data_IF_038123729812
#
_entry.id   IF_038123729812
#
_cell.length_a   1.000
_cell.length_b   1.000
_cell.length_c   1.000
_cell.angle_alpha   90.00
_cell.angle_beta   90.00
_cell.angle_gamma   90.00
#
_symmetry.space_group_name_H-M   'P 1'
#
loop_
_entity.id
_entity.type
_entity.pdbx_description
1 polymer ?
#
# COMPACT_ATOMS: atom_id res chain seq x y z
N UNK A 1 6.60 23.47 -55.90
CA UNK A 1 5.97 23.50 -54.54
C UNK A 1 5.76 24.76 -53.95
N UNK A 2 4.95 25.32 -52.61
CA UNK A 2 4.40 26.07 -52.40
C UNK A 2 5.17 26.60 -51.44
N UNK A 3 5.69 28.08 -50.93
CA UNK A 3 6.63 28.59 -49.80
C UNK A 3 6.28 28.31 -48.42
N UNK A 4 4.84 28.27 -48.20
CA UNK A 4 4.18 27.81 -46.90
C UNK A 4 4.12 26.25 -46.88
N UNK A 5 4.54 24.94 -47.90
CA UNK A 5 4.59 23.96 -47.46
C UNK A 5 5.89 23.23 -46.81
N UNK A 6 7.10 24.08 -47.46
CA UNK A 6 8.37 23.89 -46.82
C UNK A 6 8.44 24.13 -45.32
N UNK A 7 7.84 25.42 -45.43
CA UNK A 7 7.64 25.90 -44.16
C UNK A 7 7.04 24.90 -42.45
N UNK A 8 5.83 24.55 -42.97
CA UNK A 8 5.16 23.22 -42.33
C UNK A 8 5.96 22.17 -42.13
N UNK A 9 6.56 22.05 -42.89
CA UNK A 9 7.87 20.46 -43.46
C UNK A 9 9.34 20.73 -42.51
N UNK A 10 9.34 22.16 -42.09
CA UNK A 10 10.61 22.69 -41.65
C UNK A 10 10.12 22.96 -39.83
N UNK A 11 8.64 22.99 -39.60
CA UNK A 11 8.15 23.07 -38.12
C UNK A 11 7.78 22.13 -37.74
N UNK A 12 7.72 20.86 -38.37
CA UNK A 12 7.37 19.41 -38.11
C UNK A 12 9.10 18.75 -37.88
N UNK A 13 9.79 18.86 -38.89
CA UNK A 13 10.88 18.34 -38.61
C UNK A 13 11.60 19.32 -37.54
N UNK A 14 11.43 20.34 -36.86
CA UNK A 14 12.03 21.23 -35.87
C UNK A 14 11.14 20.47 -34.21
N UNK A 15 9.93 19.91 -34.58
CA UNK A 15 9.36 19.88 -33.31
C UNK A 15 10.07 18.23 -33.09
N UNK A 16 10.13 17.64 -34.31
CA UNK A 16 10.95 16.08 -33.90
C UNK A 16 12.58 16.23 -33.12
N UNK A 17 13.25 16.94 -33.78
CA UNK A 17 14.38 17.46 -33.25
C UNK A 17 14.85 17.98 -31.66
N UNK A 18 14.18 18.15 -30.93
CA UNK A 18 13.76 18.68 -29.34
C UNK A 18 13.90 17.15 -29.13
N UNK A 19 15.66 16.64 -28.62
CA UNK A 19 15.94 15.73 -27.63
C UNK A 19 15.03 15.70 -26.79
N UNK A 20 14.76 15.03 -25.79
CA UNK A 20 14.00 15.35 -24.48
C UNK A 20 15.59 15.47 -23.73
N UNK A 21 15.36 16.52 -22.91
CA UNK A 21 16.33 17.03 -22.25
C UNK A 21 16.35 15.95 -21.48
N UNK A 22 16.95 15.18 -20.59
CA UNK A 22 17.56 14.04 -19.78
C UNK A 22 17.62 15.67 -18.89
N UNK A 23 16.36 15.54 -18.02
CA UNK A 23 16.78 15.96 -16.36
C UNK A 23 17.89 14.94 -15.78
N UNK A 24 19.31 15.20 -15.63
CA UNK A 24 20.06 14.17 -14.92
C UNK A 24 19.33 14.76 -13.51
N UNK A 25 19.43 13.59 -12.81
CA UNK A 25 19.43 13.67 -11.34
C UNK A 25 18.29 13.85 -10.21
N UNK A 26 17.29 13.10 -9.54
CA UNK A 26 16.84 13.02 -8.43
C UNK A 26 15.75 14.40 -8.29
N UNK A 27 14.54 13.87 -7.85
CA UNK A 27 12.85 14.58 -7.49
C UNK A 27 12.52 13.50 -6.65
N UNK A 28 12.36 13.79 -5.55
CA UNK A 28 11.41 13.27 -4.21
C UNK A 28 10.58 12.56 -4.22
N UNK A 29 10.44 11.30 -4.74
CA UNK A 29 8.80 10.58 -4.94
C UNK A 29 8.11 10.66 -6.03
N UNK A 30 7.32 10.15 -6.30
CA UNK A 30 6.90 10.06 -7.86
C UNK A 30 5.53 11.46 -7.29
N UNK A 31 5.58 12.46 -6.45
CA UNK A 31 4.53 13.57 -6.68
C UNK A 31 5.23 14.63 -5.75
N UNK A 32 5.63 15.55 -7.12
CA UNK A 32 6.03 16.59 -6.96
C UNK A 32 5.27 18.13 -6.54
N UNK A 33 3.85 17.54 -5.53
CA UNK A 33 3.17 18.58 -5.21
C UNK A 33 2.99 19.49 -4.16
N UNK A 34 4.14 18.47 -2.99
CA UNK A 34 4.15 18.58 -1.22
C UNK A 34 5.61 18.89 -1.03
N UNK A 35 6.63 18.35 -1.75
CA UNK A 35 7.76 17.97 -0.90
C UNK A 35 8.44 18.95 -2.22
N UNK A 36 9.65 20.23 -2.02
CA UNK A 36 10.33 20.77 -2.64
C UNK A 36 11.33 19.95 -2.95
N UNK A 37 12.49 19.56 -4.20
CA UNK A 37 13.00 18.83 -4.78
C UNK A 37 14.17 18.81 -3.74
N UNK A 38 14.53 19.21 -2.51
CA UNK A 38 15.25 19.09 -1.50
C UNK A 38 15.52 18.60 -0.55
N UNK A 39 13.99 17.38 -0.17
CA UNK A 39 13.66 17.02 0.68
C UNK A 39 13.61 15.08 0.29
N UNK A 40 14.65 14.10 0.75
CA UNK A 40 14.87 13.07 0.10
C UNK A 40 15.07 12.02 1.19
N UNK A 41 14.54 11.85 2.31
CA UNK A 41 15.27 11.24 3.46
C UNK A 41 14.17 10.07 3.83
N UNK A 42 13.65 8.76 3.45
CA UNK A 42 12.83 7.87 3.37
C UNK A 42 13.04 6.80 5.05
N UNK A 43 12.46 6.59 5.63
CA UNK A 43 12.45 5.25 7.01
C UNK A 43 11.40 4.50 6.42
N UNK A 44 11.24 2.76 6.49
CA UNK A 44 10.29 1.96 6.28
C UNK A 44 10.01 1.13 7.50
N UNK A 45 8.80 1.75 7.92
CA UNK A 45 8.10 0.48 9.14
C UNK A 45 6.85 -0.32 8.52
N UNK A 46 6.96 -1.63 9.19
CA UNK A 46 5.75 -2.33 9.09
C UNK A 46 5.19 -2.90 9.94
N UNK A 47 3.62 -3.18 10.11
CA UNK A 47 2.67 -3.79 10.90
C UNK A 47 2.49 -5.21 10.20
N UNK A 48 3.07 -6.16 10.33
CA UNK A 48 2.32 -7.22 10.06
C UNK A 48 0.77 -7.68 10.55
N UNK A 49 -0.25 -7.93 9.63
CA UNK A 49 -1.12 -8.98 10.43
C UNK A 49 -0.74 -10.79 10.07
N UNK A 50 -2.24 -11.88 10.31
CA UNK A 50 -2.01 -12.43 9.95
C UNK A 50 -0.85 -13.28 8.43
N UNK A 51 -1.74 -12.11 7.29
CA UNK A 51 -1.44 -12.83 6.02
C UNK A 51 -1.41 -11.00 4.57
N UNK A 52 -0.79 -10.31 5.79
CA UNK A 52 -1.16 -9.01 5.39
C UNK A 52 -0.21 -8.33 6.03
N UNK A 53 -0.23 -6.69 5.86
CA UNK A 53 0.24 -6.11 6.64
C UNK A 53 0.28 -4.00 6.04
N UNK A 54 0.28 -3.50 6.63
CA UNK A 54 0.27 -2.21 6.93
C UNK A 54 1.65 -1.98 6.85
N UNK A 55 2.28 -0.89 5.63
CA UNK A 55 3.39 -0.59 5.56
C UNK A 55 3.61 1.36 5.17
N UNK A 56 4.47 1.44 6.00
CA UNK A 56 4.55 3.00 6.03
C UNK A 56 5.83 3.54 5.56
N UNK A 57 6.09 4.11 4.64
CA UNK A 57 7.33 5.11 4.53
C UNK A 57 7.28 6.30 4.84
N UNK A 58 8.17 6.96 6.25
CA UNK A 58 8.10 7.92 6.71
C UNK A 58 9.54 8.76 5.61
N UNK A 59 8.97 10.09 5.68
CA UNK A 59 9.54 11.17 5.60
C UNK A 59 10.18 12.08 6.17
N UNK A 60 11.68 12.55 5.91
CA UNK A 60 11.95 13.96 6.25
C UNK A 60 12.63 14.96 5.66
N UNK A 61 11.87 16.14 5.50
CA UNK A 61 12.25 17.32 4.56
C UNK A 61 13.92 18.05 5.21
N UNK A 62 14.52 17.58 6.50
CA UNK A 62 15.86 17.73 6.90
C UNK A 62 17.01 17.17 5.81
N UNK A 63 17.26 18.73 5.03
CA UNK A 63 18.22 17.96 4.35
C UNK A 63 19.64 17.42 5.16
N UNK A 64 20.71 17.18 4.71
CA UNK A 64 22.18 17.48 5.29
C UNK A 64 22.77 18.57 5.52
N UNK A 65 23.01 18.70 6.66
CA UNK A 65 23.29 20.12 7.41
C UNK A 65 21.87 21.14 7.60
N UNK A 66 20.97 20.80 8.41
CA UNK A 66 19.75 21.36 8.98
C UNK A 66 20.22 19.96 10.36
N UNK A 67 20.96 20.96 11.33
CA UNK A 67 20.94 20.24 12.51
C UNK A 67 19.98 21.07 13.55
N UNK A 68 18.85 20.87 13.20
CA UNK A 68 17.39 21.30 13.76
C UNK A 68 16.24 20.63 14.26
N UNK A 69 15.37 20.24 15.37
CA UNK A 69 14.07 19.58 14.74
C UNK A 69 13.49 19.60 13.77
N UNK A 70 13.23 18.71 12.58
CA UNK A 70 12.15 18.88 11.93
C UNK A 70 10.87 19.97 12.50
N UNK A 71 10.22 20.72 11.48
CA UNK A 71 9.32 21.45 12.19
C UNK A 71 8.19 20.26 11.71
N UNK A 72 6.77 20.31 12.29
CA UNK A 72 5.97 19.25 11.88
C UNK A 72 5.29 19.23 10.75
N UNK A 73 5.66 20.51 10.10
CA UNK A 73 5.52 20.81 8.45
C UNK A 73 6.26 20.28 7.47
N UNK A 74 7.44 19.46 7.95
CA UNK A 74 8.60 18.81 7.28
C UNK A 74 8.62 17.20 7.35
N UNK A 75 7.58 16.85 7.87
CA UNK A 75 7.72 15.44 7.95
C UNK A 75 6.12 14.62 7.80
N UNK A 76 6.31 13.76 7.06
CA UNK A 76 4.91 13.12 6.35
C UNK A 76 4.99 11.70 6.38
N UNK A 77 4.17 10.71 6.09
CA UNK A 77 4.82 9.08 5.81
C UNK A 77 3.47 9.19 4.72
N UNK A 78 3.96 8.00 3.75
CA UNK A 78 3.23 7.50 3.02
C UNK A 78 2.23 5.98 3.41
N UNK A 79 1.20 5.82 3.09
CA UNK A 79 1.34 4.60 3.75
C UNK A 79 0.26 3.63 2.80
N UNK A 80 1.02 2.32 2.74
CA UNK A 80 -0.07 1.08 1.91
C UNK A 80 -0.43 -0.35 2.61
N UNK A 81 -1.20 -0.38 2.54
CA UNK A 81 -1.55 -1.87 2.40
C UNK A 81 -1.27 -3.11 1.53
N UNK A 82 0.09 -3.68 2.13
CA UNK A 82 -0.04 -5.08 1.30
C UNK A 82 -0.59 -6.56 1.89
N UNK A 83 -1.42 -6.81 0.55
CA UNK A 83 -1.55 -8.31 0.21
C UNK A 83 -1.51 -9.03 -0.75
N UNK A 84 -0.97 -10.36 -0.57
CA UNK A 84 -1.27 -11.39 -2.14
C UNK A 84 0.11 -10.39 -3.09
N UNK A 85 1.04 -9.90 -2.42
CA UNK A 85 2.34 -9.38 -3.06
C UNK A 85 1.92 -7.96 -4.12
N UNK A 86 0.71 -7.41 -3.37
CA UNK A 86 0.62 -6.21 -4.12
C UNK A 86 0.27 -4.96 -2.90
N UNK A 87 0.48 -3.64 -3.34
CA UNK A 87 0.67 -3.26 -2.36
C UNK A 87 -0.85 -1.86 -2.93
N UNK A 88 -1.72 -1.58 -1.77
CA UNK A 88 -2.68 -0.67 -2.11
C UNK A 88 -2.75 1.07 -0.91
N UNK A 89 -2.37 2.25 -1.82
CA UNK A 89 -2.21 2.75 -1.16
C UNK A 89 -3.37 3.49 -0.17
N UNK A 90 -3.11 3.42 0.77
CA UNK A 90 -3.66 4.27 1.74
C UNK A 90 -3.79 5.88 2.29
N UNK A 91 -2.94 6.49 1.70
CA UNK A 91 -3.03 8.14 2.13
C UNK A 91 -1.35 8.46 2.35
N UNK A 92 -1.74 9.63 2.39
CA UNK A 92 -0.42 10.09 2.78
C UNK A 92 -0.56 11.06 4.15
N UNK A 93 0.06 11.59 4.89
CA UNK A 93 0.13 12.25 5.64
C UNK A 93 0.83 14.01 5.85
N UNK A 94 0.49 15.18 5.12
CA UNK A 94 1.21 16.05 5.33
C UNK A 94 1.17 17.21 6.41
N UNK A 95 2.25 17.31 7.33
CA UNK A 95 1.92 18.42 8.49
C UNK A 95 1.18 18.04 9.86
N UNK A 96 2.17 17.03 10.23
CA UNK A 96 1.96 15.97 11.64
C UNK A 96 0.94 15.38 12.01
N UNK A 97 -0.36 15.49 11.12
CA UNK A 97 -1.30 14.51 10.85
C UNK A 97 -0.93 12.60 10.94
N UNK A 98 -0.41 12.04 11.94
CA UNK A 98 0.03 10.43 12.12
C UNK A 98 -1.30 9.80 11.63
N UNK A 99 -1.41 8.76 10.88
CA UNK A 99 -1.80 7.67 9.92
C UNK A 99 -2.26 6.68 11.37
N UNK A 100 -2.70 6.56 12.71
CA UNK A 100 -2.80 5.12 13.42
C UNK A 100 -3.67 3.96 12.66
N UNK A 101 -2.82 3.02 13.20
CA UNK A 101 -3.90 1.91 12.59
C UNK A 101 -3.55 0.54 13.77
N UNK A 102 -4.71 -0.34 14.05
CA UNK A 102 -4.76 -1.06 14.83
C UNK A 102 -4.78 -2.44 14.27
N UNK A 103 -4.38 -3.44 14.01
CA UNK A 103 -5.51 -4.91 13.93
C UNK A 103 -6.08 -5.77 15.19
N UNK A 104 -7.70 -5.70 14.93
CA UNK A 104 -8.52 -6.05 15.85
C UNK A 104 -9.58 -6.98 15.11
N UNK A 105 -9.63 -8.12 15.84
CA UNK A 105 -10.44 -9.76 15.31
C UNK A 105 -10.15 -9.79 14.02
N UNK A 106 -8.98 -9.21 13.25
CA UNK A 106 -8.95 -9.84 11.97
C UNK A 106 -8.88 -8.71 11.24
N UNK A 107 -9.59 -7.22 11.39
CA UNK A 107 -9.54 -6.50 11.00
C UNK A 107 -8.83 -5.53 11.28
N UNK A 108 -8.21 -4.44 10.20
CA UNK A 108 -7.29 -3.18 10.41
C UNK A 108 -8.34 -2.05 10.50
N UNK A 109 -8.38 -1.14 11.45
CA UNK A 109 -8.81 -0.17 11.93
C UNK A 109 -7.70 1.08 11.94
N UNK A 110 -8.24 2.17 11.25
CA UNK A 110 -7.28 3.33 11.16
C UNK A 110 -7.87 4.45 11.76
N UNK A 111 -7.64 5.38 12.01
CA UNK A 111 -7.94 6.74 13.03
C UNK A 111 -8.72 7.46 12.70
N UNK A 112 -8.72 7.59 11.06
CA UNK A 112 -9.46 7.98 10.49
C UNK A 112 -11.00 7.66 10.25
N UNK A 113 -11.29 6.96 10.79
CA UNK A 113 -12.57 5.92 10.54
C UNK A 113 -13.17 5.21 9.36
N UNK A 114 -12.02 4.73 8.77
CA UNK A 114 -11.69 3.61 7.63
C UNK A 114 -11.41 1.84 8.43
N UNK A 115 -11.89 0.96 8.06
CA UNK A 115 -11.02 -0.23 8.18
C UNK A 115 -11.29 -1.39 6.99
N UNK A 116 -10.05 -1.97 6.87
CA UNK A 116 -9.97 -2.73 6.22
C UNK A 116 -10.10 -4.09 6.37
N UNK A 117 -11.10 -4.95 5.43
CA UNK A 117 -11.12 -6.34 5.77
C UNK A 117 -10.31 -7.16 4.95
N UNK A 118 -9.27 -8.10 5.59
CA UNK A 118 -8.53 -8.45 4.70
C UNK A 118 -8.72 -9.74 3.91
N UNK A 119 -10.15 -10.52 4.42
CA UNK A 119 -10.73 -11.50 3.63
C UNK A 119 -11.16 -10.90 2.29
N UNK A 120 -12.36 -9.76 2.62
CA UNK A 120 -12.80 -9.15 1.52
C UNK A 120 -11.98 -8.43 0.40
N UNK A 121 -10.50 -7.96 1.00
CA UNK A 121 -10.02 -6.79 0.21
C UNK A 121 -10.56 -5.55 -0.68
N UNK A 122 -11.14 -4.86 0.38
CA UNK A 122 -11.99 -3.84 0.35
C UNK A 122 -11.82 -2.84 1.55
N UNK A 123 -11.79 -1.46 1.38
CA UNK A 123 -12.01 -0.64 2.50
C UNK A 123 -13.48 0.13 2.84
N UNK A 124 -13.59 0.11 4.16
CA UNK A 124 -14.85 0.20 4.62
C UNK A 124 -14.48 1.55 5.12
N UNK A 125 -15.40 2.91 4.90
CA UNK A 125 -15.51 4.27 5.37
C UNK A 125 -16.10 4.22 6.55
N UNK A 126 -16.32 5.48 7.31
CA UNK A 126 -17.64 5.97 8.45
C UNK A 126 -17.61 5.27 9.47
N UNK A 127 -16.76 4.06 9.46
CA UNK A 127 -16.91 3.08 10.66
C UNK A 127 -16.73 3.72 12.19
N UNK A 128 -17.41 2.78 12.86
CA UNK A 128 -17.68 2.92 14.39
C UNK A 128 -16.03 2.47 14.87
N UNK A 129 -15.47 2.94 15.60
CA UNK A 129 -13.84 2.24 15.70
C UNK A 129 -14.71 1.44 17.63
N UNK A 130 -13.91 0.17 17.56
CA UNK A 130 -14.73 -0.14 18.69
C UNK A 130 -13.87 0.13 20.21
N UNK A 131 -14.60 0.18 21.20
CA UNK A 131 -14.43 1.07 22.13
C UNK A 131 -12.79 0.04 22.95
N UNK A 132 -12.22 -0.54 22.48
CA UNK A 132 -11.30 -1.62 23.00
C UNK A 132 -10.04 -0.97 22.38
N UNK A 133 -9.77 -0.64 20.91
CA UNK A 133 -8.87 -0.37 20.54
C UNK A 133 -8.65 1.41 20.10
N UNK A 134 -10.17 2.32 20.31
CA UNK A 134 -10.21 3.37 20.31
C UNK A 134 -8.99 4.37 21.09
N UNK A 135 -8.07 3.92 22.20
CA UNK A 135 -7.33 4.44 23.09
C UNK A 135 -6.20 4.33 22.05
N UNK A 136 -5.66 3.26 21.25
CA UNK A 136 -4.66 2.64 20.53
C UNK A 136 -4.66 3.97 19.57
N UNK A 137 -5.72 4.40 18.75
CA UNK A 137 -5.83 5.22 17.35
C UNK A 137 -6.72 6.47 17.97
N UNK A 138 -6.18 6.80 19.15
CA UNK A 138 -6.71 8.53 19.52
C UNK A 138 -5.51 8.74 20.42
N UNK A 139 -5.33 8.05 20.79
CA UNK A 139 -3.59 8.37 22.29
C UNK A 139 -2.31 8.75 21.16
N UNK A 140 -1.99 10.20 21.86
CA UNK A 140 -0.63 10.44 21.57
C UNK A 140 0.95 9.46 21.98
N UNK A 141 0.30 8.99 23.26
CA UNK A 141 1.39 8.10 23.32
C UNK A 141 2.07 7.18 22.46
N UNK A 142 3.21 7.38 22.17
CA UNK A 142 4.14 6.27 21.36
C UNK A 142 3.34 4.96 21.38
N UNK A 143 2.58 4.90 20.49
CA UNK A 143 2.38 3.31 20.11
C UNK A 143 2.99 2.80 19.32
N UNK A 144 3.48 1.54 19.54
CA UNK A 144 4.48 0.96 19.17
C UNK A 144 3.90 0.52 17.39
N UNK A 145 4.29 1.33 16.19
CA UNK A 145 4.00 0.89 14.92
C UNK A 145 4.45 -0.26 14.13
N UNK A 146 5.45 -0.84 14.84
CA UNK A 146 6.14 -1.69 14.14
C UNK A 146 6.06 -3.11 15.12
N UNK A 147 5.93 -4.35 14.28
CA UNK A 147 6.04 -5.52 13.90
C UNK A 147 7.60 -6.10 15.19
N UNK A 148 7.70 -7.20 15.83
CA UNK A 148 8.71 -8.40 15.48
C UNK A 148 9.54 -7.92 14.47
N UNK A 149 10.65 -7.88 14.47
CA UNK A 149 11.31 -7.70 13.12
C UNK A 149 12.53 -8.57 13.14
N UNK A 150 13.38 -9.23 12.18
CA UNK A 150 14.68 -9.88 12.28
C UNK A 150 15.45 -9.23 11.29
N UNK A 151 16.78 -9.24 11.53
CA UNK A 151 18.13 -8.89 10.40
C UNK A 151 17.90 -9.80 9.65
N UNK A 152 18.30 -9.53 8.59
CA UNK A 152 18.37 -9.75 6.93
C UNK A 152 19.87 -9.43 6.67
N UNK A 153 20.71 -10.29 6.17
CA UNK A 153 21.92 -9.91 5.34
C UNK A 153 21.89 -11.29 3.87
N UNK A 154 22.62 -10.03 2.92
CA UNK A 154 22.60 -10.71 1.76
C UNK A 154 24.32 -11.08 1.72
N UNK A 155 24.05 -12.53 1.49
CA UNK A 155 25.22 -13.42 1.33
C UNK A 155 25.18 -14.20 -0.52
N UNK A 156 25.95 -13.27 -1.32
CA UNK A 156 25.79 -13.56 -2.90
C UNK A 156 24.39 -13.57 -3.73
N UNK A 157 24.09 -14.95 -3.36
CA UNK A 157 22.66 -15.11 -4.28
C UNK A 157 21.21 -15.59 -3.24
N UNK A 158 21.96 -15.55 -1.93
CA UNK A 158 21.20 -15.96 -0.74
C UNK A 158 20.91 -14.64 0.15
N UNK A 159 19.31 -14.37 0.31
CA UNK A 159 19.18 -14.30 1.60
C UNK A 159 18.73 -14.71 3.04
N UNK A 160 20.02 -14.10 3.72
CA UNK A 160 19.92 -14.67 5.07
C UNK A 160 19.07 -14.11 5.79
N UNK A 161 17.86 -14.76 7.14
CA UNK A 161 17.21 -13.84 7.76
C UNK A 161 17.50 -14.72 9.09
N UNK A 162 18.07 -13.77 10.19
CA UNK A 162 18.93 -14.10 11.26
C UNK A 162 18.09 -14.19 12.61
N UNK A 163 18.27 -15.34 13.40
CA UNK A 163 17.53 -15.20 14.79
C UNK A 163 16.24 -15.40 14.99
N UNK A 164 15.89 -15.88 13.81
CA UNK A 164 14.25 -16.56 13.95
C UNK A 164 13.92 -17.19 15.00
N UNK A 165 13.31 -16.51 15.91
CA UNK A 165 12.85 -17.69 16.96
C UNK A 165 11.26 -18.37 16.92
N UNK A 166 11.38 -19.44 16.88
CA UNK A 166 9.82 -20.36 15.98
C UNK A 166 8.87 -20.30 17.73
N UNK A 167 7.86 -20.34 16.93
CA UNK A 167 6.49 -21.54 17.12
C UNK A 167 5.44 -21.70 16.08
N UNK A 168 5.36 -20.81 15.44
CA UNK A 168 3.69 -20.57 14.76
C UNK A 168 3.79 -20.15 13.70
N UNK A 169 4.47 -19.47 12.79
CA UNK A 169 4.18 -18.32 11.78
C UNK A 169 4.75 -19.53 10.17
N UNK A 170 5.61 -20.74 10.52
CA UNK A 170 6.16 -21.49 8.78
C UNK A 170 5.63 -22.64 9.59
N UNK A 171 4.89 -23.68 8.67
CA UNK A 171 4.68 -25.14 9.13
C UNK A 171 5.97 -26.01 8.83
N UNK A 172 7.08 -25.33 8.68
CA UNK A 172 8.41 -25.96 9.53
C UNK A 172 9.13 -25.19 10.14
N UNK A 173 9.15 -26.06 11.45
CA UNK A 173 9.30 -25.13 13.01
C UNK A 173 11.51 -24.94 12.56
N UNK A 174 12.18 -23.75 12.03
CA UNK A 174 13.23 -23.62 12.79
C UNK A 174 13.61 -24.07 14.43
N UNK A 175 14.68 -24.61 14.53
CA UNK A 175 15.16 -24.15 16.12
C UNK A 175 15.60 -23.11 16.55
N UNK A 176 15.34 -23.05 17.71
CA UNK A 176 15.98 -21.68 18.54
C UNK A 176 16.97 -20.85 18.15
N UNK A 177 17.15 -19.86 17.24
CA UNK A 177 17.98 -19.39 16.64
C UNK A 177 18.68 -20.13 15.46
N UNK A 178 17.38 -20.09 14.89
CA UNK A 178 17.85 -20.68 13.63
C UNK A 178 17.93 -19.29 12.21
N UNK A 179 18.92 -19.67 11.31
CA UNK A 179 18.66 -18.69 10.26
C UNK A 179 17.94 -19.56 8.96
N UNK A 180 17.19 -18.62 8.59
CA UNK A 180 16.14 -18.81 7.24
C UNK A 180 16.76 -18.21 5.95
N UNK A 181 16.74 -19.08 5.19
CA UNK A 181 17.63 -18.85 3.76
C UNK A 181 16.75 -18.69 2.72
N UNK A 182 16.44 -17.58 2.24
CA UNK A 182 16.08 -17.14 0.94
C UNK A 182 16.90 -17.14 -0.33
N UNK A 183 16.63 -18.27 -1.96
CA UNK A 183 16.96 -17.99 -2.64
C UNK A 183 16.85 -16.98 -3.28
N UNK A 184 17.75 -16.06 -4.32
CA UNK A 184 18.06 -15.09 -4.99
C UNK A 184 16.87 -15.61 -6.52
N UNK A 185 16.81 -15.32 -7.16
CA UNK A 185 16.23 -15.71 -8.61
C UNK A 185 17.29 -14.95 -9.51
N UNK A 186 17.83 -15.81 -10.22
CA UNK A 186 18.73 -15.62 -11.53
C UNK A 186 18.63 -14.38 -11.75
N UNK A 187 17.66 -13.83 -12.07
CA UNK A 187 17.29 -12.62 -12.55
C UNK A 187 17.36 -11.41 -11.63
N UNK A 188 17.42 -11.69 -10.59
CA UNK A 188 17.15 -10.82 -9.04
C UNK A 188 18.64 -10.22 -8.50
N UNK A 189 19.19 -8.88 -8.93
CA UNK A 189 20.00 -8.64 -8.52
C UNK A 189 19.75 -7.30 -7.18
N UNK A 190 20.06 -7.62 -5.91
CA UNK A 190 19.59 -6.83 -5.06
C UNK A 190 21.00 -6.53 -4.92
N UNK A 191 21.07 -5.31 -4.96
CA UNK A 191 21.96 -4.16 -4.01
C UNK A 191 22.01 -3.45 -2.89
N UNK A 192 22.36 -4.00 -1.85
CA UNK A 192 22.34 -2.99 -0.78
C UNK A 192 23.41 -1.96 -0.57
N UNK A 193 22.76 -0.52 -0.45
CA UNK A 193 23.71 0.75 -0.24
C UNK A 193 24.79 0.47 0.89
N UNK A 194 26.01 0.82 1.02
CA UNK A 194 26.60 0.79 2.29
C UNK A 194 25.98 0.77 3.81
N UNK A 195 25.34 2.34 3.24
CA UNK A 195 24.14 2.64 4.66
C UNK A 195 22.96 1.86 5.36
N UNK A 196 22.58 1.11 4.54
CA UNK A 196 21.61 0.31 4.54
C UNK A 196 21.51 -1.38 5.55
N UNK A 197 20.54 -1.35 6.24
CA UNK A 197 20.61 -2.72 6.73
C UNK A 197 19.13 -3.08 6.19
N UNK A 198 19.23 -4.54 5.87
CA UNK A 198 17.90 -5.25 5.59
C UNK A 198 17.58 -5.72 6.73
N UNK A 199 16.26 -5.74 7.08
CA UNK A 199 14.83 -6.09 8.05
C UNK A 199 13.94 -6.83 7.21
N UNK A 200 13.59 -8.19 7.73
CA UNK A 200 12.49 -8.92 7.65
C UNK A 200 11.45 -8.94 8.89
N UNK A 201 9.90 -9.07 8.56
CA UNK A 201 8.72 -8.92 9.27
C UNK A 201 8.62 -10.54 8.67
N UNK A 202 7.84 -11.63 9.24
CA UNK A 202 7.41 -12.72 9.28
C UNK A 202 5.61 -12.16 9.20
N UNK A 203 4.74 -12.73 8.43
CA UNK A 203 3.32 -13.16 8.19
C UNK A 203 3.23 -14.33 8.06
N UNK A 204 1.89 -14.76 8.25
CA UNK A 204 1.86 -16.61 8.54
C UNK A 204 2.34 -16.85 7.33
N UNK A 205 1.96 -16.50 6.00
CA UNK A 205 2.54 -17.47 4.91
C UNK A 205 3.38 -16.82 3.96
N UNK A 206 4.51 -16.05 4.68
CA UNK A 206 5.95 -15.40 3.73
C UNK A 206 6.09 -14.53 4.55
N UNK A 207 7.32 -13.25 3.71
CA UNK A 207 8.25 -12.72 4.45
C UNK A 207 8.36 -11.78 3.82
N UNK A 208 8.31 -10.58 4.43
CA UNK A 208 8.45 -8.99 3.71
C UNK A 208 9.98 -8.63 4.64
N UNK A 209 10.63 -8.23 3.53
CA UNK A 209 12.17 -7.69 3.86
C UNK A 209 12.23 -6.47 3.40
N UNK A 210 12.66 -5.79 3.78
CA UNK A 210 12.66 -3.96 3.72
C UNK A 210 14.37 -3.31 3.92
N UNK A 211 14.13 -2.35 3.29
CA UNK A 211 15.61 -1.67 3.23
C UNK A 211 15.42 -1.00 5.15
N UNK A 212 16.22 -0.66 5.24
CA UNK A 212 15.92 -0.01 6.52
C UNK A 212 17.53 1.22 6.61
N UNK A 213 17.70 2.26 7.16
CA UNK A 213 18.95 2.85 7.20
C UNK A 213 19.03 2.83 8.53
N UNK A 214 20.76 2.23 8.39
CA UNK A 214 21.70 1.99 9.85
C UNK A 214 21.57 2.88 10.58
N UNK A 215 21.77 4.20 10.31
CA UNK A 215 21.64 5.38 11.68
C UNK A 215 20.10 6.12 10.96
N UNK A 216 19.44 6.71 11.98
CA UNK A 216 18.38 7.49 11.78
C UNK A 216 18.62 8.67 11.33
N UNK A 217 19.60 9.34 11.57
CA UNK A 217 19.91 10.42 10.51
C UNK A 217 20.90 10.03 9.29
N UNK A 218 20.61 8.82 8.36
CA UNK A 218 20.98 8.72 7.23
C UNK A 218 20.56 8.22 6.07
N UNK A 219 19.97 9.59 5.43
CA UNK A 219 18.91 9.81 4.74
C UNK A 219 18.65 8.50 3.34
N UNK A 220 17.37 7.70 3.13
CA UNK A 220 17.44 7.14 1.94
C UNK A 220 16.95 7.55 1.15
N UNK A 221 17.49 7.72 -0.13
CA UNK A 221 16.55 8.13 -1.12
C UNK A 221 15.49 6.88 -1.86
N UNK A 222 14.57 7.73 -2.43
CA UNK A 222 13.53 6.66 -2.98
C UNK A 222 13.70 5.42 -4.00
N UNK A 223 14.94 5.43 -4.47
CA UNK A 223 15.34 4.57 -5.33
C UNK A 223 15.87 3.52 -4.98
N UNK A 224 16.48 4.01 -3.56
CA UNK A 224 17.36 3.02 -2.25
C UNK A 224 16.35 2.13 -1.33
N UNK A 225 14.72 2.67 -1.35
CA UNK A 225 13.53 1.54 -1.09
C UNK A 225 13.72 0.73 -1.56
N UNK A 226 13.80 -0.73 -0.71
CA UNK A 226 13.32 -2.00 -1.67
C UNK A 226 12.16 -2.69 -0.63
N UNK A 227 11.33 -3.32 -1.31
CA UNK A 227 10.46 -3.94 -0.63
C UNK A 227 10.75 -5.40 -1.19
N UNK A 228 10.98 -6.36 -0.82
CA UNK A 228 10.13 -8.14 -1.73
C UNK A 228 9.61 -8.45 -0.30
N UNK A 229 8.66 -9.37 -1.51
CA UNK A 229 8.18 -10.28 -0.66
C UNK A 229 8.49 -11.59 -1.20
N UNK A 230 8.85 -12.65 -0.15
CA UNK A 230 8.50 -14.05 -0.28
C UNK A 230 7.59 -14.62 0.15
N UNK A 231 6.70 -15.31 -1.00
CA UNK A 231 5.61 -16.36 -0.46
C UNK A 231 5.77 -17.87 -0.01
N UNK A 232 7.25 -18.02 0.09
CA UNK A 232 7.66 -19.49 -0.09
C UNK A 232 8.27 -19.80 -0.94
N UNK A 233 7.75 -19.68 -2.62
CA UNK A 233 8.37 -20.21 -3.52
C UNK A 233 8.83 -19.03 -4.42
N UNK A 234 8.41 -18.11 -4.35
CA UNK A 234 9.15 -16.92 -5.77
C UNK A 234 9.72 -15.65 -4.39
N UNK A 235 10.52 -15.06 -4.75
CA UNK A 235 11.04 -13.80 -4.34
C UNK A 235 10.61 -12.35 -5.25
N UNK A 236 9.92 -11.83 -5.00
CA UNK A 236 9.46 -10.42 -6.11
C UNK A 236 9.48 -9.08 -5.04
N UNK A 237 10.56 -7.93 -6.23
CA UNK A 237 10.61 -6.86 -5.61
C UNK A 237 9.33 -6.54 -5.40
N UNK A 238 8.73 -5.62 -5.06
CA UNK A 238 7.12 -4.89 -4.62
C UNK A 238 7.61 -3.25 -5.26
N UNK A 239 6.62 -2.88 -6.04
CA UNK A 239 6.31 -2.12 -7.09
C UNK A 239 5.93 -0.87 -6.08
N UNK A 240 6.80 0.16 -5.21
CA UNK A 240 6.40 1.42 -4.58
C UNK A 240 5.56 2.52 -5.44
N UNK A 241 6.23 2.29 -6.95
CA UNK A 241 5.64 3.71 -7.38
C UNK A 241 4.37 2.94 -7.95
N UNK A 242 4.37 1.83 -8.26
CA UNK A 242 2.55 1.81 -8.68
C UNK A 242 1.52 1.32 -7.61
N UNK A 243 2.10 0.73 -6.50
CA UNK A 243 1.24 0.65 -5.49
C UNK A 243 0.66 1.74 -5.13
N UNK A 244 1.62 3.13 -5.56
CA UNK A 244 0.54 4.97 -5.66
C UNK A 244 -0.82 4.89 -6.40
N UNK A 245 -0.45 4.10 -7.13
CA UNK A 245 -1.46 4.14 -7.93
C UNK A 245 -2.82 3.31 -7.93
N UNK A 246 -2.57 1.93 -7.22
CA UNK A 246 -3.42 1.41 -6.64
C UNK A 246 -4.41 1.72 -5.39
N UNK A 247 -5.75 1.63 -5.55
CA UNK A 247 -6.21 2.21 -3.98
C UNK A 247 -7.24 0.48 -3.82
N UNK A 248 -7.54 0.59 -2.55
CA UNK A 248 -8.21 -0.65 -2.14
C UNK A 248 -9.63 -0.02 -3.21
N UNK A 249 -10.29 -1.07 -3.43
CA UNK A 249 -12.00 -0.69 -3.56
C UNK A 249 -12.12 -0.45 -2.40
N UNK A 250 -13.43 0.35 -2.08
CA UNK A 250 -14.68 0.48 -1.45
C UNK A 250 -15.34 -0.70 -1.44
N UNK A 251 -15.91 -0.87 0.11
CA UNK A 251 -16.85 -2.27 0.70
C UNK A 251 -18.31 -2.19 -0.42
N UNK A 252 -18.70 -2.82 -1.29
CA UNK A 252 -20.07 -2.52 -1.00
C UNK A 252 -20.66 -2.79 -0.08
N UNK A 253 -21.48 -1.71 0.33
CA UNK A 253 -22.51 -1.58 1.10
C UNK A 253 -23.60 -3.18 0.84
N UNK A 254 -23.70 -3.53 1.30
CA UNK A 254 -24.80 -5.02 1.60
C UNK A 254 -25.81 -3.95 1.19
N UNK A 255 -27.07 -4.25 0.14
CA UNK A 255 -27.74 -3.74 -0.38
C UNK A 255 -28.60 -3.28 1.04
N UNK A 256 -28.97 -2.17 1.50
CA UNK A 256 -29.59 -1.45 2.15
C UNK A 256 -31.34 -2.13 2.26
N UNK A 257 -31.35 -3.60 3.12
CA UNK A 257 -32.49 -4.38 2.82
C UNK A 257 -33.25 -3.19 3.38
N UNK A 258 -34.41 -2.19 2.83
CA UNK A 258 -35.77 -1.61 2.98
C UNK A 258 -35.97 -0.78 2.38
N UNK A 259 -35.53 -0.53 0.92
CA UNK A 259 -35.94 0.09 0.47
C UNK A 259 -35.80 -0.24 -1.32
N UNK A 260 -35.18 -1.23 -2.04
CA UNK A 260 -35.29 -1.76 -3.20
C UNK A 260 -35.95 -3.00 -2.71
N UNK A 261 -36.09 -3.80 -2.04
CA UNK A 261 -37.00 -4.52 -1.70
C UNK A 261 -38.83 -4.38 -2.15
N UNK A 262 -39.02 -3.23 -1.58
CA UNK A 262 -40.33 -2.49 -1.75
C UNK A 262 -40.82 -2.09 -3.44
N UNK A 263 -39.88 -1.69 -3.86
CA UNK A 263 -40.23 -2.01 -5.25
C UNK A 263 -40.10 -2.63 -6.35
N UNK A 264 -39.53 -4.26 -5.97
CA UNK A 264 -39.58 -5.37 -6.58
C UNK A 264 -40.59 -6.17 -6.41
N UNK A 265 -41.02 -5.55 -4.76
CA UNK A 265 -42.42 -6.48 -4.74
C UNK A 265 -43.67 -5.71 -5.27
N UNK A 266 -43.88 -3.80 -5.41
CA UNK A 266 -44.90 -3.85 -6.09
C UNK A 266 -44.68 -3.70 -7.70
N UNK A 267 -43.45 -4.23 -8.22
CA UNK A 267 -43.43 -4.15 -9.83
C UNK A 267 -43.77 -5.75 -10.10
N UNK A 268 -43.98 -6.88 -9.10
CA UNK A 268 -44.07 -7.99 -9.26
C UNK A 268 -45.77 -8.00 -9.08
N UNK A 269 -46.11 -7.36 -8.12
CA UNK A 269 -47.60 -7.18 -7.51
C UNK A 269 -48.51 -6.72 -8.66
N UNK A 270 -48.00 -5.29 -9.50
CA UNK A 270 -48.34 -4.87 -10.99
C UNK A 270 -48.14 -5.87 -11.69
N UNK A 271 -47.03 -6.40 -12.44
CA UNK A 271 -47.38 -7.61 -13.27
C UNK A 271 -48.08 -8.61 -13.16
N UNK A 272 -48.29 -9.15 -11.77
CA UNK A 272 -49.54 -10.27 -11.50
C UNK A 272 -50.80 -9.40 -11.25
N UNK A 273 -51.57 -8.20 -11.37
CA UNK A 273 -52.70 -7.79 -11.64
C UNK A 273 -53.01 -7.58 -12.76
N UNK A 274 -51.79 -7.34 -13.94
CA UNK A 274 -52.12 -6.98 -15.18
C UNK A 274 -52.36 -8.24 -15.85
N UNK A 275 -51.78 -9.79 -15.53
CA UNK A 275 -52.12 -10.67 -15.89
C UNK A 275 -53.30 -11.10 -15.33
N UNK A 276 -53.47 -11.00 -14.58
CA UNK A 276 -55.22 -11.26 -13.85
C UNK A 276 -56.29 -10.89 -14.82
N UNK A 277 -56.32 -9.33 -14.68
CA UNK A 277 -56.76 -8.69 -15.46
C UNK A 277 -56.95 -8.80 -17.11
N UNK A 278 -55.73 -9.58 -17.92
CA UNK A 278 -55.37 -9.83 -19.09
C UNK A 278 -56.28 -11.47 -19.16
N UNK A 279 -56.12 -12.10 -18.01
CA UNK A 279 -57.02 -13.29 -18.16
C UNK A 279 -58.27 -13.40 -17.68
N UNK A 280 -58.94 -12.33 -16.63
CA UNK A 280 -60.70 -12.41 -17.17
C UNK A 280 -60.91 -11.68 -18.08
N UNK A 281 -59.95 -10.48 -18.82
CA UNK A 281 -60.68 -10.15 -20.37
C UNK A 281 -60.38 -11.10 -21.09
N UNK A 282 -60.03 -12.47 -21.22
CA UNK A 282 -59.83 -13.10 -22.89
C UNK A 282 -60.86 -14.07 -22.02
N UNK A 283 -61.40 -14.47 -20.75
CA UNK A 283 -62.29 -15.33 -20.62
C UNK A 283 -63.99 -14.90 -21.07
N UNK A 284 -63.99 -13.34 -20.39
CA UNK A 284 -65.05 -12.66 -21.06
C UNK A 284 -65.26 -12.44 -22.69
N UNK A 285 -64.22 -12.80 -22.90
CA UNK A 285 -64.47 -12.93 -24.90
C UNK A 285 -64.73 -14.11 -25.13
N UNK A 286 -64.62 -15.04 -25.02
CA UNK A 286 -65.03 -16.38 -24.75
C UNK A 286 -66.62 -17.18 -24.69
N UNK A 287 -67.09 -15.93 -23.72
CA UNK A 287 -68.41 -16.10 -23.64
C UNK A 287 -69.22 -15.32 -23.83
#
# INVERSE_FOLDING_TARGET
MNKRDNMLLLFVVLSFMCSPAYASGVTCGPHSVLAPGEYCSFATFVKAGNNDAIIVLSWSALGPGMSGLPTPSMVGDYYFYFKNGKLYYLGNTTGAYELFYELYKGVWYLSDGRAISPENLCMAENITIPKEIRPKLCSCDNVSIQSKFYPAVLNGSTLQILGVESPDLIEFPPSKNSTYSIQLPKNLSLSVPPNVTLRAVFLGKGVLVYTYPERFDSPLSWNELSILYYNGKTLEVLNLSEGLRERLPLCREAPSNSRDSLEYYWIALGGVLVGLGLWKLRKAKEN
#
